data_IF_695895467236
#
_entry.id   IF_695895467236
#
_cell.length_a   1.000
_cell.length_b   1.000
_cell.length_c   1.000
_cell.angle_alpha   90.00
_cell.angle_beta   90.00
_cell.angle_gamma   90.00
#
_symmetry.space_group_name_H-M   'P 1'
#
loop_
_entity.id
_entity.type
_entity.pdbx_description
1 polymer ?
#
# COMPACT_ATOMS: atom_id res chain seq x y z
N UNK A 1 -0.06 -33.17 -17.17
CA UNK A 1 1.20 -31.99 -17.19
C UNK A 1 2.26 -32.74 -16.62
N UNK A 2 3.16 -34.17 -17.01
CA UNK A 2 4.21 -34.87 -16.84
C UNK A 2 5.62 -34.62 -17.41
N UNK A 3 6.32 -33.85 -16.92
CA UNK A 3 7.81 -33.67 -17.67
C UNK A 3 8.92 -33.04 -17.47
N UNK A 4 8.20 -31.52 -17.25
CA UNK A 4 9.56 -30.82 -16.40
C UNK A 4 9.07 -30.04 -15.21
N UNK A 5 10.68 -29.35 -14.48
CA UNK A 5 9.94 -28.99 -13.26
C UNK A 5 9.74 -27.49 -13.76
N UNK A 6 8.87 -27.39 -12.79
CA UNK A 6 7.85 -25.87 -12.74
C UNK A 6 9.36 -25.12 -12.39
N UNK A 7 9.44 -23.75 -13.15
CA UNK A 7 10.29 -22.74 -13.44
C UNK A 7 9.68 -21.90 -12.41
N UNK A 8 10.86 -20.94 -11.91
CA UNK A 8 10.58 -19.70 -10.98
C UNK A 8 9.86 -18.53 -12.06
N UNK A 9 10.24 -18.65 -13.07
CA UNK A 9 9.62 -17.60 -14.18
C UNK A 9 7.99 -18.09 -14.82
N UNK A 10 7.95 -19.37 -14.88
CA UNK A 10 6.44 -20.00 -14.81
C UNK A 10 5.89 -19.92 -13.55
N UNK A 11 6.39 -20.05 -12.19
CA UNK A 11 5.59 -19.88 -10.88
C UNK A 11 5.32 -18.05 -10.57
N UNK A 12 6.20 -17.04 -11.39
CA UNK A 12 6.28 -15.80 -11.00
C UNK A 12 5.23 -15.72 -11.65
N UNK A 13 4.73 -15.41 -13.06
CA UNK A 13 3.82 -15.44 -13.88
C UNK A 13 2.27 -15.88 -12.74
N UNK A 14 2.73 -17.21 -12.81
CA UNK A 14 1.01 -18.08 -12.12
C UNK A 14 0.62 -17.28 -10.85
N UNK A 15 1.96 -17.15 -9.84
CA UNK A 15 1.66 -15.88 -8.93
C UNK A 15 1.18 -14.57 -8.70
N UNK A 16 1.79 -13.79 -9.74
CA UNK A 16 1.33 -12.49 -9.84
C UNK A 16 -0.40 -12.45 -10.72
N UNK A 17 -0.88 -13.19 -11.07
CA UNK A 17 -1.99 -13.61 -11.69
C UNK A 17 -2.95 -13.41 -10.80
N UNK A 18 -2.78 -14.87 -9.73
CA UNK A 18 -3.35 -15.28 -8.52
C UNK A 18 -3.31 -14.05 -7.22
N UNK A 19 -2.53 -13.18 -7.59
CA UNK A 19 -2.08 -11.90 -6.80
C UNK A 19 -3.17 -10.88 -7.14
N UNK A 20 -3.11 -10.65 -8.63
CA UNK A 20 -4.07 -9.83 -9.20
C UNK A 20 -5.66 -10.09 -9.15
N UNK A 21 -5.88 -11.49 -8.70
CA UNK A 21 -7.56 -11.59 -8.35
C UNK A 21 -7.51 -11.48 -7.31
N UNK A 22 -6.71 -11.80 -6.29
CA UNK A 22 -6.94 -12.11 -4.77
C UNK A 22 -6.81 -11.00 -4.03
N UNK A 23 -5.95 -9.98 -4.43
CA UNK A 23 -5.23 -8.68 -3.28
C UNK A 23 -6.31 -7.48 -4.44
N UNK A 24 -8.05 -7.74 -4.36
CA UNK A 24 -9.21 -7.19 -4.74
C UNK A 24 -9.74 -6.54 -3.56
N UNK A 25 -9.85 -5.29 -4.02
CA UNK A 25 -10.80 -4.56 -2.67
C UNK A 25 -11.76 -3.30 -3.84
N UNK A 26 -13.37 -3.83 -3.40
CA UNK A 26 -14.49 -3.03 -4.29
C UNK A 26 -14.31 -3.06 -5.67
N UNK A 27 -13.55 -4.36 -6.89
CA UNK A 27 -13.68 -4.45 -7.68
C UNK A 27 -11.87 -4.14 -8.43
N UNK A 28 -11.04 -3.42 -7.55
CA UNK A 28 -10.04 -2.55 -7.66
C UNK A 28 -9.08 -3.86 -6.95
N UNK A 29 -7.82 -4.11 -7.97
CA UNK A 29 -6.51 -4.45 -7.48
C UNK A 29 -5.97 -3.50 -6.55
N UNK A 30 -5.55 -4.05 -5.20
CA UNK A 30 -4.62 -3.14 -4.33
C UNK A 30 -3.48 -3.51 -5.02
N UNK A 31 -2.88 -2.75 -3.74
CA UNK A 31 -1.42 -1.90 -4.22
C UNK A 31 -0.53 -3.32 -3.62
N UNK A 32 -0.78 -4.03 -2.67
CA UNK A 32 -0.41 -5.36 -2.68
C UNK A 32 0.04 -6.28 -3.82
N UNK A 33 -0.80 -6.39 -4.92
CA UNK A 33 -0.09 -6.96 -6.01
C UNK A 33 0.94 -6.23 -6.64
N UNK A 34 1.13 -4.84 -6.97
CA UNK A 34 2.33 -4.10 -7.47
C UNK A 34 3.86 -3.96 -6.21
N UNK A 35 3.03 -4.49 -5.18
CA UNK A 35 4.29 -4.53 -4.17
C UNK A 35 4.72 -6.18 -4.64
N UNK A 36 4.36 -7.41 -4.71
CA UNK A 36 4.28 -8.38 -5.13
C UNK A 36 5.09 -8.44 -6.68
N UNK A 37 4.69 -7.86 -7.71
CA UNK A 37 4.87 -7.64 -8.82
C UNK A 37 6.67 -7.24 -9.08
N UNK A 38 7.08 -6.16 -8.28
CA UNK A 38 8.18 -5.53 -7.54
C UNK A 38 9.41 -6.68 -7.41
N UNK A 39 8.61 -7.31 -6.14
CA UNK A 39 9.50 -8.30 -5.63
C UNK A 39 9.82 -9.83 -6.84
N UNK A 40 8.53 -10.18 -7.50
CA UNK A 40 9.17 -10.87 -8.88
C UNK A 40 9.89 -10.35 -9.52
N UNK A 41 9.82 -9.25 -9.71
CA UNK A 41 10.79 -8.34 -10.98
C UNK A 41 12.24 -9.03 -10.39
N UNK A 42 12.34 -8.76 -8.97
CA UNK A 42 14.06 -8.90 -8.75
C UNK A 42 14.30 -10.34 -8.46
N UNK A 43 13.58 -11.14 -8.77
CA UNK A 43 13.51 -12.96 -8.40
C UNK A 43 13.81 -12.87 -9.63
N UNK A 44 12.69 -13.01 -10.43
CA UNK A 44 12.82 -12.92 -12.31
C UNK A 44 14.36 -12.94 -12.90
N UNK A 45 14.91 -11.46 -12.72
CA UNK A 45 15.96 -11.39 -12.86
C UNK A 45 17.09 -12.06 -12.38
N UNK A 46 17.14 -12.52 -11.59
CA UNK A 46 18.04 -13.39 -10.87
C UNK A 46 17.93 -14.78 -11.28
N UNK A 47 17.05 -15.67 -11.32
CA UNK A 47 16.75 -16.88 -11.24
C UNK A 47 15.55 -17.53 -12.10
N UNK A 48 15.59 -16.16 -13.53
CA UNK A 48 14.85 -17.02 -14.07
C UNK A 48 15.35 -18.57 -14.62
N UNK A 49 14.54 -19.43 -15.54
CA UNK A 49 14.70 -20.07 -16.23
C UNK A 49 15.59 -21.58 -14.96
N UNK A 50 15.70 -21.29 -13.56
CA UNK A 50 16.11 -22.26 -12.56
C UNK A 50 14.55 -23.05 -12.43
N UNK A 51 14.80 -24.42 -11.91
CA UNK A 51 13.82 -25.37 -11.52
C UNK A 51 13.63 -24.22 -9.55
N UNK A 52 12.14 -24.33 -9.15
CA UNK A 52 11.40 -24.02 -8.34
C UNK A 52 12.05 -24.81 -7.21
N UNK A 53 12.28 -26.18 -7.39
CA UNK A 53 12.34 -27.16 -6.49
C UNK A 53 14.08 -26.86 -5.96
N UNK A 54 14.80 -26.10 -6.90
CA UNK A 54 15.98 -25.82 -6.58
C UNK A 54 16.39 -24.09 -6.17
N UNK A 55 15.41 -23.86 -5.73
CA UNK A 55 15.08 -22.27 -4.84
C UNK A 55 15.58 -22.54 -3.02
N UNK A 56 16.49 -23.00 -3.08
CA UNK A 56 16.99 -23.03 -1.70
C UNK A 56 17.59 -21.80 -0.68
N UNK A 57 17.78 -22.51 0.53
CA UNK A 57 18.21 -20.99 1.36
C UNK A 57 18.64 -20.03 0.91
N UNK A 58 20.23 -20.46 0.34
CA UNK A 58 21.22 -19.97 -0.02
C UNK A 58 20.85 -19.23 -1.30
N UNK A 59 20.05 -19.78 -2.28
CA UNK A 59 19.83 -18.78 -3.73
C UNK A 59 18.92 -17.38 -2.92
N UNK A 60 18.02 -17.93 -1.58
CA UNK A 60 17.26 -16.87 -0.76
C UNK A 60 18.17 -15.71 -0.42
N UNK A 61 19.40 -16.64 0.19
CA UNK A 61 20.22 -15.41 0.42
C UNK A 61 20.82 -14.43 -0.38
N UNK A 62 21.17 -15.13 -1.53
CA UNK A 62 21.35 -14.37 -2.72
C UNK A 62 20.59 -13.19 -2.87
N UNK A 63 19.32 -13.81 -3.43
CA UNK A 63 18.15 -12.62 -3.94
C UNK A 63 18.44 -11.46 -2.93
N UNK A 64 18.22 -11.82 -1.44
CA UNK A 64 18.25 -11.02 -0.46
C UNK A 64 19.51 -9.80 -0.48
N UNK A 65 20.43 -10.30 -1.04
CA UNK A 65 21.49 -9.69 -1.28
C UNK A 65 21.57 -8.48 -2.34
N UNK A 66 20.67 -8.91 -3.63
CA UNK A 66 20.27 -8.20 -4.55
C UNK A 66 19.40 -7.59 -4.19
N UNK A 67 18.87 -7.44 -3.52
CA UNK A 67 17.64 -6.54 -3.08
C UNK A 67 17.90 -5.18 -2.41
N UNK A 68 19.30 -5.62 -1.62
CA UNK A 68 20.11 -4.81 -0.72
C UNK A 68 20.74 -3.86 -2.21
N UNK A 69 21.61 -4.55 -2.93
CA UNK A 69 22.85 -3.90 -3.76
C UNK A 69 22.01 -3.01 -5.24
N UNK A 70 21.44 -4.02 -5.63
CA UNK A 70 20.50 -3.76 -6.98
C UNK A 70 19.04 -2.60 -6.83
N UNK A 71 18.45 -3.25 -5.43
CA UNK A 71 16.96 -2.09 -5.53
C UNK A 71 17.31 -0.83 -4.51
N UNK A 72 18.31 -0.95 -4.08
CA UNK A 72 18.92 -0.25 -3.01
C UNK A 72 17.62 -0.35 -1.90
N UNK A 73 17.19 -1.00 -1.20
CA UNK A 73 15.82 -1.31 -0.26
C UNK A 73 15.89 -1.57 1.25
N UNK A 74 15.76 -0.88 1.65
CA UNK A 74 15.85 -0.48 3.54
C UNK A 74 15.71 -2.00 4.09
N UNK A 75 16.64 -2.82 5.24
CA UNK A 75 16.28 -3.14 5.70
C UNK A 75 14.55 -3.87 6.40
N UNK A 76 14.37 -3.35 6.29
CA UNK A 76 12.83 -3.22 7.12
C UNK A 76 11.87 -3.82 5.53
N UNK A 77 11.70 -3.27 4.37
CA UNK A 77 11.55 -3.70 2.89
C UNK A 77 11.88 -4.61 2.98
N UNK A 78 13.53 -5.02 2.66
CA UNK A 78 13.96 -6.65 2.46
C UNK A 78 13.32 -7.52 3.27
N UNK A 79 12.96 -7.62 4.44
CA UNK A 79 12.71 -8.22 5.42
C UNK A 79 11.13 -8.39 4.83
N UNK A 80 10.38 -7.62 4.58
CA UNK A 80 8.94 -8.36 4.46
C UNK A 80 9.15 -8.82 2.36
N UNK A 81 9.96 -8.60 2.21
CA UNK A 81 9.71 -9.05 0.59
C UNK A 81 10.47 -10.25 0.73
N UNK A 82 11.28 -10.59 1.22
CA UNK A 82 11.48 -11.74 1.65
C UNK A 82 10.58 -12.59 2.46
N UNK A 83 10.06 -12.10 3.09
CA UNK A 83 8.51 -12.70 3.65
C UNK A 83 7.53 -12.93 2.54
N UNK A 84 7.15 -12.24 1.68
CA UNK A 84 6.41 -12.16 0.13
C UNK A 84 6.56 -13.50 -0.54
N UNK A 85 8.31 -13.51 -0.74
CA UNK A 85 9.00 -15.00 -1.59
C UNK A 85 8.74 -16.15 -0.69
N UNK A 86 8.89 -16.25 0.31
CA UNK A 86 8.44 -17.34 1.53
C UNK A 86 6.86 -17.60 1.11
N UNK A 87 6.00 -17.29 1.22
CA UNK A 87 4.87 -16.65 0.97
C UNK A 87 4.22 -17.49 -0.31
N UNK A 88 4.66 -17.03 -1.39
CA UNK A 88 4.96 -17.49 -3.04
C UNK A 88 5.07 -19.25 -2.75
N UNK A 89 6.23 -19.68 -2.16
CA UNK A 89 6.74 -20.77 -2.18
C UNK A 89 5.87 -21.32 -1.00
N UNK A 90 5.02 -20.99 -0.31
CA UNK A 90 3.72 -21.92 0.83
C UNK A 90 2.78 -21.97 -0.16
N UNK A 91 2.40 -20.53 -1.14
CA UNK A 91 1.28 -20.76 -2.11
C UNK A 91 1.59 -21.89 -2.90
N UNK A 92 2.65 -22.20 -3.51
CA UNK A 92 3.06 -22.94 -4.81
C UNK A 92 3.24 -24.52 -4.29
N UNK A 93 3.37 -24.86 -3.11
CA UNK A 93 3.17 -26.10 -2.22
C UNK A 93 1.51 -26.15 -2.09
N UNK A 94 0.50 -25.10 -1.71
CA UNK A 94 -0.82 -25.54 -2.06
C UNK A 94 -1.40 -25.90 -2.74
N UNK A 95 -1.14 -25.59 -3.86
CA UNK A 95 -1.22 -25.51 -4.88
C UNK A 95 -0.57 -26.85 -6.00
N UNK A 96 0.14 -27.86 -5.32
CA UNK A 96 0.81 -28.88 -5.44
C UNK A 96 1.62 -28.77 -6.70
N UNK A 97 2.65 -27.46 -7.20
CA UNK A 97 3.09 -27.19 -7.76
C UNK A 97 4.64 -26.97 -7.80
N UNK A 98 5.01 -27.55 -6.38
CA UNK A 98 6.17 -27.89 -5.82
C UNK A 98 6.07 -28.92 -5.08
N UNK A 99 7.43 -29.75 -4.49
CA UNK A 99 6.93 -30.14 -3.24
C UNK A 99 7.26 -29.86 -1.55
N UNK A 100 7.16 -30.14 -0.90
CA UNK A 100 6.95 -28.88 0.73
C UNK A 100 8.45 -28.80 1.10
N UNK A 101 9.38 -29.31 0.55
CA UNK A 101 10.50 -29.59 1.17
C UNK A 101 10.98 -27.95 0.97
N UNK A 102 11.05 -27.40 -0.19
CA UNK A 102 11.21 -25.80 -0.77
C UNK A 102 10.66 -25.33 0.73
N UNK A 103 9.74 -24.44 0.31
CA UNK A 103 9.28 -23.62 1.58
C UNK A 103 9.49 -24.11 2.73
N UNK A 104 9.37 -25.24 3.50
CA UNK A 104 10.22 -25.34 4.50
C UNK A 104 11.89 -25.07 4.57
N UNK A 105 12.46 -25.36 3.94
CA UNK A 105 13.91 -24.53 3.82
C UNK A 105 13.78 -23.40 4.16
N UNK A 106 13.33 -22.68 3.08
CA UNK A 106 13.24 -21.24 2.70
C UNK A 106 12.57 -19.95 4.31
N UNK A 107 11.87 -21.05 5.34
CA UNK A 107 11.61 -20.66 6.81
C UNK A 107 12.59 -20.47 7.37
N UNK A 108 14.09 -21.51 7.22
CA UNK A 108 14.65 -21.63 8.27
C UNK A 108 15.88 -20.34 7.72
N UNK A 109 15.28 -18.93 6.95
CA UNK A 109 16.40 -18.05 6.76
C UNK A 109 15.74 -17.10 7.71
N UNK A 110 17.15 -16.58 8.94
CA UNK A 110 16.46 -15.51 9.18
C UNK A 110 16.17 -14.02 8.33
N UNK A 111 15.13 -13.20 9.31
CA UNK A 111 15.53 -11.72 8.72
C UNK A 111 16.64 -11.02 9.00
N UNK A 112 17.00 -10.14 8.32
CA UNK A 112 18.12 -9.02 8.79
C UNK A 112 18.10 -8.49 10.07
N UNK A 113 19.00 -8.58 10.74
CA UNK A 113 19.21 -8.06 12.17
C UNK A 113 20.11 -6.84 11.57
N UNK A 114 18.86 -5.41 12.81
CA UNK A 114 19.95 -4.36 12.81
C UNK A 114 21.57 -4.32 13.12
N UNK A 115 22.42 -3.56 12.10
CA UNK A 115 23.51 -3.23 12.38
C UNK A 115 24.49 -4.91 12.18
N UNK A 116 23.52 -6.04 11.40
CA UNK A 116 24.36 -6.86 11.27
C UNK A 116 23.80 -7.11 8.96
N UNK A 117 23.98 -6.26 8.79
CA UNK A 117 23.99 -6.38 7.41
C UNK A 117 24.41 -4.78 6.50
N UNK A 118 24.68 -4.73 5.34
CA UNK A 118 24.46 -3.79 4.40
C UNK A 118 23.23 -2.98 4.10
N UNK A 119 22.37 -3.07 4.33
CA UNK A 119 21.11 -2.78 4.10
C UNK A 119 20.73 -1.51 5.00
N UNK A 120 20.42 -0.53 3.73
CA UNK A 120 20.20 0.85 4.90
C UNK A 120 18.74 0.50 5.77
N UNK A 121 19.67 1.97 6.81
CA UNK A 121 18.83 1.69 7.71
C UNK A 121 17.42 3.13 7.38
N UNK A 122 16.51 3.02 7.61
CA UNK A 122 15.16 4.42 7.86
C UNK A 122 14.79 4.20 8.96
N UNK A 123 15.06 5.81 9.57
CA UNK A 123 14.30 6.23 10.84
C UNK A 123 12.97 6.04 10.75
N UNK A 124 12.07 6.24 11.86
CA UNK A 124 11.08 6.92 11.94
C UNK A 124 10.64 7.40 11.40
N UNK A 125 9.11 7.26 10.45
CA UNK A 125 8.39 9.23 10.39
C UNK A 125 7.22 9.42 11.26
N UNK A 126 7.93 10.75 11.49
CA UNK A 126 7.84 12.09 12.39
C UNK A 126 6.67 12.68 11.67
N UNK A 127 5.89 13.38 13.09
CA UNK A 127 4.89 14.12 12.35
C UNK A 127 5.64 15.48 11.91
N UNK A 128 5.02 16.38 10.95
CA UNK A 128 5.45 17.31 10.37
C UNK A 128 5.39 18.65 11.19
N UNK A 129 5.96 19.27 11.81
CA UNK A 129 5.82 20.62 12.89
C UNK A 129 5.05 21.40 11.96
N UNK A 130 4.22 22.07 12.70
CA UNK A 130 2.50 23.22 12.64
C UNK A 130 3.61 24.25 11.72
N UNK A 131 4.44 24.83 11.86
CA UNK A 131 4.82 25.80 11.22
C UNK A 131 5.63 25.82 9.82
N UNK A 132 5.76 24.70 9.87
CA UNK A 132 6.41 24.13 8.18
C UNK A 132 5.23 23.83 7.36
N UNK A 133 4.17 22.96 8.22
CA UNK A 133 2.63 23.45 7.72
C UNK A 133 2.35 24.47 6.88
N UNK A 134 2.49 25.67 7.95
CA UNK A 134 1.43 26.74 7.59
C UNK A 134 2.62 27.78 6.86
N UNK A 135 4.03 27.68 6.21
CA UNK A 135 4.99 27.65 5.44
C UNK A 135 4.56 27.21 4.16
N UNK A 136 4.19 25.65 3.71
CA UNK A 136 3.76 25.45 2.65
C UNK A 136 2.24 25.61 2.08
N UNK A 137 1.21 26.09 3.03
CA UNK A 137 0.13 26.06 2.11
C UNK A 137 -0.39 27.15 1.22
N UNK A 138 0.59 28.32 1.80
CA UNK A 138 0.79 29.02 0.64
C UNK A 138 0.99 28.74 -0.75
N UNK A 139 1.66 27.95 -1.00
CA UNK A 139 2.27 27.01 -2.27
C UNK A 139 1.25 25.82 -2.30
N UNK A 140 0.02 26.00 -2.28
CA UNK A 140 -0.52 24.28 -2.87
C UNK A 140 -1.62 25.07 -3.27
N UNK A 141 -2.08 24.73 -4.75
CA UNK A 141 -3.61 24.86 -4.82
C UNK A 141 -5.04 25.06 -3.75
N UNK A 142 -5.55 26.05 -3.81
CA UNK A 142 -6.46 26.08 -2.85
C UNK A 142 -7.24 24.85 -2.15
N UNK A 143 -8.01 24.29 -3.26
CA UNK A 143 -8.36 22.88 -2.75
C UNK A 143 -7.49 22.28 -1.82
N UNK A 144 -6.29 21.95 -2.39
CA UNK A 144 -5.71 20.97 -1.69
C UNK A 144 -4.81 21.45 -0.39
N UNK A 145 -4.98 22.62 -0.10
CA UNK A 145 -4.40 23.59 0.96
C UNK A 145 -5.36 23.54 2.10
N UNK A 146 -7.18 23.13 1.34
CA UNK A 146 -7.99 22.79 2.35
C UNK A 146 -8.52 21.64 2.25
N UNK A 147 -8.02 20.61 1.90
CA UNK A 147 -7.97 18.93 1.90
C UNK A 147 -7.05 18.99 3.66
N UNK A 148 -5.48 19.66 3.20
CA UNK A 148 -4.80 19.47 4.42
C UNK A 148 -4.95 20.13 5.51
N UNK A 149 -5.21 21.66 5.89
CA UNK A 149 -6.62 21.99 7.01
C UNK A 149 -7.63 21.27 7.30
N UNK A 150 -8.28 20.17 6.61
CA UNK A 150 -9.58 19.32 6.92
C UNK A 150 -8.86 17.97 7.54
N UNK A 151 -7.46 17.52 6.79
CA UNK A 151 -7.19 16.56 7.53
C UNK A 151 -6.46 16.86 8.89
N UNK A 152 -5.74 17.99 8.70
CA UNK A 152 -5.23 18.55 10.81
C UNK A 152 -6.47 18.40 11.59
N UNK A 153 -7.51 18.93 11.02
CA UNK A 153 -8.81 19.22 11.79
C UNK A 153 -9.61 18.05 12.47
N UNK A 154 -9.36 16.90 11.64
CA UNK A 154 -10.39 15.70 11.69
C UNK A 154 -9.59 14.14 12.19
N UNK A 155 -8.74 14.50 11.43
CA UNK A 155 -7.42 13.09 11.70
C UNK A 155 -8.02 12.12 10.57
N UNK A 156 -8.99 12.54 9.55
CA UNK A 156 -8.97 11.94 8.34
C UNK A 156 -7.57 11.26 7.35
N UNK A 157 -7.41 10.40 7.13
CA UNK A 157 -6.90 9.46 6.35
C UNK A 157 -7.10 10.76 4.87
N UNK A 158 -5.73 10.43 3.99
CA UNK A 158 -5.83 11.47 2.60
C UNK A 158 -7.10 10.28 2.04
N UNK A 159 -7.19 9.07 1.98
CA UNK A 159 -8.47 8.49 1.44
C UNK A 159 -9.76 9.01 1.38
N UNK A 160 -9.97 8.97 2.97
CA UNK A 160 -11.31 9.27 3.45
C UNK A 160 -11.81 11.27 2.79
N UNK A 161 -10.51 11.53 2.91
CA UNK A 161 -10.91 13.30 2.51
C UNK A 161 -10.98 13.15 0.98
N UNK A 162 -10.28 12.18 0.16
CA UNK A 162 -10.84 11.92 -1.13
C UNK A 162 -11.99 11.79 -1.52
N UNK A 163 -12.55 10.86 -0.52
CA UNK A 163 -13.89 10.16 -0.53
C UNK A 163 -15.08 10.69 0.14
N UNK A 164 -15.27 11.99 0.48
CA UNK A 164 -16.20 12.87 1.14
C UNK A 164 -16.90 13.08 0.02
N UNK A 165 -18.22 12.89 0.39
CA UNK A 165 -19.68 13.58 -0.43
C UNK A 165 -20.62 14.48 0.06
N UNK A 166 -21.35 14.98 0.21
CA UNK A 166 -22.31 15.94 0.80
C UNK A 166 -23.15 14.54 1.68
N UNK A 167 -23.66 14.07 0.59
CA UNK A 167 -24.85 13.36 1.23
C UNK A 167 -23.67 11.82 2.40
N UNK A 168 -22.47 11.99 2.81
CA UNK A 168 -22.23 11.22 3.66
C UNK A 168 -21.90 11.84 4.92
N UNK A 169 -22.61 12.97 4.92
CA UNK A 169 -22.18 14.07 6.35
C UNK A 169 -23.55 14.21 6.76
N UNK A 170 -23.91 13.85 7.72
CA UNK A 170 -25.09 13.98 9.25
C UNK A 170 -24.94 15.32 9.29
N UNK A 171 -25.45 16.37 8.89
CA UNK A 171 -25.52 18.08 9.70
C UNK A 171 -26.50 18.28 10.22
N UNK A 172 -27.25 17.14 10.85
CA UNK A 172 -28.40 17.36 11.97
C UNK A 172 -28.19 17.89 13.00
N UNK A 173 -27.16 17.95 13.52
CA UNK A 173 -26.65 18.36 15.07
C UNK A 173 -25.34 20.02 14.77
N UNK A 174 -24.58 20.29 15.89
CA UNK A 174 -23.87 21.13 16.07
C UNK A 174 -22.60 20.51 15.74
N UNK A 175 -22.40 19.12 15.78
CA UNK A 175 -21.54 18.79 15.06
C UNK A 175 -21.70 17.34 14.36
N UNK A 176 -21.09 18.00 13.08
CA UNK A 176 -21.50 16.72 12.10
C UNK A 176 -20.37 15.60 11.95
N UNK A 177 -21.33 14.11 12.09
CA UNK A 177 -20.86 13.08 11.59
C UNK A 177 -20.56 12.92 9.89
N UNK A 178 -19.55 12.27 9.80
CA UNK A 178 -18.89 11.49 8.41
C UNK A 178 -18.35 9.90 8.98
N UNK A 179 -19.52 9.25 8.05
CA UNK A 179 -18.85 7.46 7.87
C UNK A 179 -18.63 7.66 6.94
N UNK A 180 -17.59 7.40 6.81
CA UNK A 180 -16.99 6.99 5.66
C UNK A 180 -17.87 5.40 5.04
N UNK A 181 -18.26 5.50 3.47
CA UNK A 181 -18.02 3.95 3.23
C UNK A 181 -17.23 3.17 3.36
N UNK A 182 -15.94 3.58 3.04
CA UNK A 182 -14.84 2.60 3.11
C UNK A 182 -13.40 2.79 4.29
N UNK A 183 -12.71 2.24 4.52
CA UNK A 183 -12.31 2.68 5.15
C UNK A 183 -10.88 1.45 5.64
N UNK A 184 -9.45 2.13 5.87
CA UNK A 184 -8.57 0.67 6.05
C UNK A 184 -8.69 0.05 6.85
N UNK A 185 -9.72 -0.18 7.75
CA UNK A 185 -9.83 -1.28 8.84
C UNK A 185 -10.65 -1.94 8.61
N UNK A 186 -11.93 -1.79 8.02
CA UNK A 186 -13.18 -1.85 7.58
C UNK A 186 -12.79 -3.55 7.73
N UNK A 187 -12.10 -4.27 6.91
CA UNK A 187 -11.89 -5.76 7.17
C UNK A 187 -11.37 -6.16 8.56
N UNK A 188 -11.25 -5.78 9.54
CA UNK A 188 -11.75 -5.87 11.15
C UNK A 188 -13.33 -5.52 11.45
N UNK A 189 -14.22 -6.00 10.88
CA UNK A 189 -15.54 -5.32 11.19
C UNK A 189 -15.78 -3.99 12.10
N UNK A 190 -15.15 -2.96 12.01
CA UNK A 190 -15.10 -1.88 13.33
C UNK A 190 -15.72 -1.01 12.20
N UNK A 191 -16.38 0.28 12.62
CA UNK A 191 -16.65 1.02 11.88
C UNK A 191 -16.20 2.23 12.13
N UNK A 192 -16.44 3.66 11.34
CA UNK A 192 -15.35 4.66 11.59
C UNK A 192 -16.42 5.68 11.39
N UNK A 193 -16.35 6.41 12.36
CA UNK A 193 -17.10 7.48 12.85
C UNK A 193 -15.99 8.93 12.67
N UNK A 194 -16.40 10.30 11.88
CA UNK A 194 -15.27 11.42 11.99
C UNK A 194 -16.14 12.69 12.51
N UNK A 195 -16.10 12.99 13.60
CA UNK A 195 -16.55 14.15 13.94
C UNK A 195 -16.02 15.57 13.43
N UNK A 196 -16.93 16.33 12.86
CA UNK A 196 -16.53 17.36 11.97
C UNK A 196 -17.14 18.62 13.33
N UNK A 197 -15.75 18.78 13.40
CA UNK A 197 -16.57 19.86 14.34
C UNK A 197 -16.50 21.90 13.32
N UNK A 198 -16.63 23.31 14.52
CA UNK A 198 -16.90 24.37 13.26
C UNK A 198 -16.20 24.33 12.74
N UNK A 199 -14.46 24.73 12.94
CA UNK A 199 -13.58 24.78 12.09
C UNK A 199 -13.56 24.14 10.73
N UNK A 200 -13.79 22.57 10.61
CA UNK A 200 -13.99 21.61 9.52
C UNK A 200 -15.03 22.02 8.60
N UNK A 201 -16.19 22.18 9.45
CA UNK A 201 -17.08 22.45 8.72
C UNK A 201 -17.24 23.72 7.43
N UNK A 202 -16.56 24.69 8.38
CA UNK A 202 -16.31 25.91 7.45
C UNK A 202 -15.74 25.55 6.16
N UNK A 203 -14.32 24.50 6.67
CA UNK A 203 -13.75 24.25 4.86
C UNK A 203 -14.76 23.59 4.27
N UNK A 204 -15.00 22.61 4.90
CA UNK A 204 -16.22 21.89 4.01
C UNK A 204 -17.31 22.97 3.37
N UNK A 205 -18.09 23.61 3.99
CA UNK A 205 -19.27 23.98 3.46
C UNK A 205 -19.07 24.91 2.10
N UNK A 206 -17.77 25.27 1.62
CA UNK A 206 -17.51 25.88 0.88
C UNK A 206 -17.51 24.93 -0.70
N UNK A 207 -17.66 23.26 -0.15
CA UNK A 207 -17.65 22.34 -1.38
C UNK A 207 -18.99 21.49 -1.04
N UNK A 208 -19.60 22.31 -0.78
CA UNK A 208 -21.44 21.14 -0.62
C UNK A 208 -22.07 21.66 -1.88
N UNK A 209 -22.13 22.72 -1.81
CA UNK A 209 -23.32 22.90 -3.03
C UNK A 209 -22.97 22.42 -4.60
N UNK A 210 -22.64 20.96 -4.83
CA UNK A 210 -22.46 20.28 -5.97
C UNK A 210 -23.71 19.30 -5.36
N UNK A 211 -23.64 18.21 -6.73
CA UNK A 211 -24.60 16.46 -6.46
C UNK A 211 -24.19 16.05 -5.22
N UNK A 212 -24.85 15.60 -4.62
CA UNK A 212 -25.04 14.85 -3.18
C UNK A 212 -23.76 13.90 -3.46
N UNK A 213 -24.04 13.08 -5.06
CA UNK A 213 -22.92 11.83 -4.90
C UNK A 213 -21.49 12.37 -5.40
N UNK A 214 -21.48 13.17 -5.67
CA UNK A 214 -20.14 14.24 -6.41
C UNK A 214 -18.89 14.16 -5.08
N UNK A 215 -17.47 13.55 -5.00
CA UNK A 215 -16.52 14.08 -4.22
C UNK A 215 -16.66 15.77 -3.99
N UNK A 216 -16.41 15.80 -2.61
CA UNK A 216 -16.55 17.43 -2.31
C UNK A 216 -15.68 17.83 -2.74
N UNK A 217 -13.95 17.37 -3.03
CA UNK A 217 -13.26 17.75 -3.52
C UNK A 217 -12.80 17.20 -4.66
N UNK A 218 -12.84 18.09 -6.01
CA UNK A 218 -12.37 17.69 -7.52
C UNK A 218 -11.29 17.85 -7.77
N UNK A 219 -10.50 16.77 -8.45
CA UNK A 219 -9.24 16.86 -8.67
C UNK A 219 -8.83 18.22 -10.61
N UNK A 220 -10.03 17.76 -11.33
CA UNK A 220 -9.86 18.92 -12.04
C UNK A 220 -10.10 20.22 -11.91
N UNK A 221 -11.58 20.78 -10.77
CA UNK A 221 -11.20 21.84 -10.32
C UNK A 221 -10.40 22.49 -10.04
N UNK A 222 -9.59 22.03 -9.10
CA UNK A 222 -8.19 21.86 -8.81
C UNK A 222 -6.91 22.49 -9.82
N UNK A 223 -6.97 21.66 -11.13
CA UNK A 223 -5.88 21.52 -11.79
C UNK A 223 -6.37 23.05 -12.75
N UNK A 224 -8.08 23.38 -12.45
CA UNK A 224 -8.32 24.61 -13.38
C UNK A 224 -7.95 25.89 -12.39
N UNK A 225 -8.14 25.96 -11.56
CA UNK A 225 -8.00 26.62 -10.47
C UNK A 225 -6.72 27.05 -10.44
N UNK A 226 -5.21 26.05 -10.54
CA UNK A 226 -4.32 26.68 -10.26
C UNK A 226 -3.54 27.12 -11.51
N UNK A 227 -4.56 26.90 -12.86
CA UNK A 227 -3.87 27.35 -14.35
C UNK A 227 -4.27 28.98 -14.74
N UNK A 228 -4.90 29.46 -13.76
CA UNK A 228 -5.41 31.16 -13.61
C UNK A 228 -3.93 32.05 -12.68
#
# INVERSE_FOLDING_TARGET
>A
MRGYPVTIDELALAYLDFARGYYVKNGRVTREAEIIGDMLRVLVRHHSGQAAEEFGPVKLKELRERMIDEADWCRKHVNRQVSRVTRLFKWAVANELIGPSVYQALTTVPGLKRGRTEARETGPVLPVDDAVVAKTLPHLPRIVADMVRLQRLTGMRPGEVCAVRPRDLDQSAEVWVYEPGEHKMEHHGTSRLVMIGPKAQKLLALYLNRHPSCPCFLGDETVRLSRR
#
